data_IF_446897294845
#
_entry.id   IF_446897294845
#
_cell.length_a   1.000
_cell.length_b   1.000
_cell.length_c   1.000
_cell.angle_alpha   90.00
_cell.angle_beta   90.00
_cell.angle_gamma   90.00
#
_symmetry.space_group_name_H-M   'P 1'
#
loop_
_entity.id
_entity.type
_entity.pdbx_description
1 polymer ?
#
# COMPACT_ATOMS: atom_id res chain seq x y z
N UNK A 1 1.89 25.82 18.25
CA UNK A 1 3.44 25.29 18.71
C UNK A 1 4.02 25.67 17.99
N UNK A 2 5.34 26.15 18.34
CA UNK A 2 6.50 27.06 17.57
C UNK A 2 7.87 26.80 19.01
N UNK A 3 9.38 26.88 17.98
CA UNK A 3 10.46 26.38 18.99
C UNK A 3 10.61 25.42 19.49
N UNK A 4 11.17 25.21 20.54
CA UNK A 4 11.89 23.91 21.40
C UNK A 4 10.58 22.64 21.54
N UNK A 5 9.54 22.82 21.09
CA UNK A 5 8.65 22.08 21.31
C UNK A 5 8.16 20.95 20.21
N UNK A 6 7.99 21.89 18.77
CA UNK A 6 8.33 21.55 17.42
C UNK A 6 9.70 21.01 17.16
N UNK A 7 10.77 21.20 18.00
CA UNK A 7 12.03 20.71 17.23
C UNK A 7 12.58 19.90 18.50
N UNK A 8 11.65 19.03 19.19
CA UNK A 8 12.01 18.40 20.29
C UNK A 8 10.41 17.26 20.50
N UNK A 9 10.06 16.56 20.79
CA UNK A 9 9.47 15.64 21.34
C UNK A 9 8.10 15.47 20.31
N UNK A 10 7.40 16.58 19.53
CA UNK A 10 6.49 16.66 18.88
C UNK A 10 6.55 16.37 17.68
N UNK A 11 7.80 16.54 17.16
CA UNK A 11 7.77 15.89 15.88
C UNK A 11 8.40 14.31 16.09
N UNK A 12 8.76 13.87 17.13
CA UNK A 12 9.29 12.43 17.71
C UNK A 12 7.73 11.41 17.10
N UNK A 13 6.43 11.84 17.56
CA UNK A 13 5.37 11.49 17.71
C UNK A 13 5.30 10.33 16.47
N UNK A 14 4.98 8.59 16.91
CA UNK A 14 4.73 7.45 16.24
C UNK A 14 3.58 8.30 14.82
N UNK A 15 2.09 9.02 15.69
CA UNK A 15 1.24 9.70 15.17
C UNK A 15 1.61 10.88 15.91
N UNK A 16 1.15 12.08 14.65
CA UNK A 16 1.24 13.36 15.18
C UNK A 16 0.03 14.22 14.58
N UNK A 17 -0.92 14.62 15.43
CA UNK A 17 -2.50 14.76 14.69
C UNK A 17 -2.37 16.83 15.35
N UNK A 18 -3.03 17.34 14.38
CA UNK A 18 -2.92 18.63 14.62
C UNK A 18 -4.79 19.06 14.47
N UNK A 19 -5.20 20.23 14.97
CA UNK A 19 -6.19 20.76 15.36
C UNK A 19 -6.17 21.84 14.09
N UNK A 20 -7.61 21.72 13.27
CA UNK A 20 -7.63 22.61 11.95
C UNK A 20 -6.93 24.34 11.75
N UNK A 21 -6.04 24.86 11.15
CA UNK A 21 -5.61 26.26 11.31
C UNK A 21 -4.75 26.02 12.18
N UNK A 22 -3.92 24.94 12.90
CA UNK A 22 -3.12 25.24 14.41
C UNK A 22 -1.37 25.94 13.66
N UNK A 23 -1.30 26.61 14.52
CA UNK A 23 0.27 27.55 14.24
C UNK A 23 1.02 25.83 14.51
N UNK A 24 2.15 25.38 13.66
CA UNK A 24 3.19 24.50 14.02
C UNK A 24 4.09 24.95 13.01
N UNK A 25 5.50 25.13 13.83
CA UNK A 25 6.64 25.65 12.90
C UNK A 25 7.91 25.54 13.87
N UNK A 26 9.38 25.90 13.60
CA UNK A 26 10.37 25.81 14.51
C UNK A 26 10.26 27.00 14.92
N UNK A 27 10.74 28.28 13.37
CA UNK A 27 10.69 29.57 13.76
C UNK A 27 9.30 30.12 13.53
N UNK A 28 8.59 31.38 14.36
CA UNK A 28 7.07 31.73 14.62
C UNK A 28 7.35 32.41 13.02
N UNK A 29 6.42 32.89 12.72
CA UNK A 29 6.09 33.92 10.90
C UNK A 29 6.40 34.55 11.52
N UNK A 30 6.79 35.83 12.84
CA UNK A 30 7.09 37.01 12.70
C UNK A 30 9.02 36.79 12.50
N UNK A 31 9.29 36.00 13.02
CA UNK A 31 10.70 36.06 13.42
C UNK A 31 11.23 35.46 12.16
N UNK A 32 10.53 34.85 10.96
CA UNK A 32 10.90 34.41 9.47
C UNK A 32 10.83 35.81 8.67
N UNK A 33 10.19 36.23 8.98
CA UNK A 33 9.54 37.72 8.16
C UNK A 33 10.73 38.89 8.41
N UNK A 34 11.12 38.74 9.66
CA UNK A 34 12.19 39.90 10.03
C UNK A 34 13.73 39.23 9.47
N UNK A 35 14.14 38.30 9.64
CA UNK A 35 14.67 37.66 9.35
C UNK A 35 15.64 37.61 7.91
N UNK A 36 14.79 37.06 7.16
CA UNK A 36 14.73 36.91 5.87
C UNK A 36 13.93 38.58 4.79
N UNK A 37 13.25 38.88 5.41
CA UNK A 37 13.19 40.30 4.49
C UNK A 37 11.61 39.62 3.96
N UNK A 38 10.89 38.94 3.69
CA UNK A 38 10.59 38.39 3.41
C UNK A 38 8.42 37.75 3.82
N UNK A 39 7.51 38.69 3.11
CA UNK A 39 6.42 37.66 3.85
C UNK A 39 5.89 36.64 3.19
N UNK A 40 5.82 35.88 4.10
CA UNK A 40 5.03 34.57 3.96
C UNK A 40 3.50 34.27 3.61
N UNK A 41 3.84 33.53 2.32
CA UNK A 41 2.54 32.95 2.19
C UNK A 41 1.30 32.90 2.95
N UNK A 42 -0.01 32.89 2.77
CA UNK A 42 -1.36 32.98 3.54
C UNK A 42 -1.43 31.00 3.89
N UNK A 43 -1.63 30.71 5.00
CA UNK A 43 -1.27 29.46 5.51
C UNK A 43 -0.46 28.75 5.70
N UNK A 44 0.80 29.41 5.41
CA UNK A 44 2.01 29.10 5.94
C UNK A 44 2.29 28.66 7.46
N UNK A 45 2.91 27.44 7.47
CA UNK A 45 3.13 26.94 9.04
C UNK A 45 1.84 26.54 9.49
N UNK A 46 0.12 26.42 9.00
CA UNK A 46 -0.92 26.06 9.46
C UNK A 46 -0.86 24.57 9.28
N UNK A 47 -1.54 23.88 10.28
CA UNK A 47 -1.95 22.63 10.50
C UNK A 47 -2.34 21.84 8.69
N UNK A 48 -2.67 22.32 8.03
CA UNK A 48 -3.05 22.10 6.58
C UNK A 48 -1.51 22.41 5.33
N UNK A 49 -0.93 23.03 5.96
CA UNK A 49 0.07 23.31 5.54
C UNK A 49 1.77 21.98 5.76
N UNK A 50 1.14 21.53 7.22
CA UNK A 50 2.15 20.99 7.92
C UNK A 50 1.54 19.63 7.15
N UNK A 51 0.38 19.43 7.07
CA UNK A 51 -0.11 17.77 6.20
C UNK A 51 0.36 17.92 5.03
N UNK A 52 0.35 18.55 3.99
CA UNK A 52 0.47 18.99 2.56
C UNK A 52 2.44 18.56 2.79
N UNK A 53 2.48 19.16 3.44
CA UNK A 53 4.21 18.58 3.39
C UNK A 53 4.48 17.79 4.36
N UNK A 54 3.28 16.56 4.68
CA UNK A 54 4.16 15.28 5.04
C UNK A 54 4.51 15.39 6.65
N UNK A 55 4.62 16.46 7.72
CA UNK A 55 4.82 16.83 9.02
C UNK A 55 3.61 16.43 10.01
N UNK A 56 2.34 15.72 9.54
CA UNK A 56 1.25 15.59 10.57
C UNK A 56 0.59 14.22 9.77
N UNK A 57 -0.26 13.49 10.83
CA UNK A 57 -0.63 12.32 10.08
C UNK A 57 -2.40 12.50 9.43
N UNK A 58 -2.86 13.46 10.43
CA UNK A 58 -4.29 13.56 10.29
C UNK A 58 -4.93 15.12 10.81
N UNK A 59 -5.19 16.14 10.63
CA UNK A 59 -5.85 17.47 11.03
C UNK A 59 -7.52 16.87 11.70
N UNK A 60 -7.70 17.15 13.03
CA UNK A 60 -8.95 16.56 13.84
C UNK A 60 -9.32 17.93 14.19
N UNK A 61 -10.96 17.94 13.98
CA UNK A 61 -11.62 18.89 14.69
C UNK A 61 -11.17 18.48 16.65
N UNK A 62 -11.59 19.54 17.71
CA UNK A 62 -11.28 19.52 18.99
C UNK A 62 -12.17 18.53 19.41
N UNK A 63 -13.33 18.80 19.17
CA UNK A 63 -14.69 17.82 19.54
C UNK A 63 -14.53 16.69 19.36
N UNK A 64 -13.80 15.82 17.88
CA UNK A 64 -13.31 14.86 17.82
C UNK A 64 -12.33 13.98 18.04
N UNK A 65 -11.56 15.18 18.73
CA UNK A 65 -9.92 14.65 19.46
C UNK A 65 -10.19 13.44 20.18
N UNK A 66 -11.23 13.61 20.98
CA UNK A 66 -11.11 12.14 22.19
C UNK A 66 -11.57 10.97 21.84
N UNK A 67 -12.40 10.89 20.47
CA UNK A 67 -12.92 9.34 20.15
C UNK A 67 -11.97 9.38 18.95
N UNK A 68 -10.97 10.03 18.34
CA UNK A 68 -9.58 9.74 17.67
C UNK A 68 -8.33 9.67 18.47
N UNK A 69 -8.29 9.50 19.33
CA UNK A 69 -7.23 9.57 20.50
C UNK A 69 -7.74 8.36 21.01
N UNK A 70 -9.08 7.59 21.21
CA UNK A 70 -9.51 6.56 21.97
C UNK A 70 -9.42 5.56 20.61
N UNK A 71 -9.27 6.03 19.80
CA UNK A 71 -9.53 4.96 18.35
C UNK A 71 -8.07 4.71 18.02
N UNK A 72 -7.09 5.67 18.25
CA UNK A 72 -5.36 5.23 18.20
C UNK A 72 -5.05 4.37 18.91
N UNK A 73 -5.58 4.48 20.38
CA UNK A 73 -5.22 3.85 21.38
C UNK A 73 -5.50 2.21 21.44
N UNK A 74 -7.02 2.12 20.72
CA UNK A 74 -7.43 0.48 20.61
C UNK A 74 -6.70 -0.17 19.02
N UNK A 75 -6.52 1.01 18.37
CA UNK A 75 -5.47 -0.01 17.13
C UNK A 75 -3.58 -0.03 17.70
N UNK A 76 -3.87 0.51 19.05
CA UNK A 76 -2.36 0.24 19.41
C UNK A 76 -2.21 -0.91 20.33
N UNK A 77 -3.36 -1.60 21.05
CA UNK A 77 -3.51 -2.32 22.27
C UNK A 77 -2.65 -3.36 21.88
N UNK A 78 -1.54 -3.52 22.46
CA UNK A 78 -0.86 -5.21 22.76
C UNK A 78 -1.33 -6.80 22.71
N UNK A 79 -1.60 -7.14 21.46
CA UNK A 79 -1.95 -8.22 21.05
C UNK A 79 -0.74 -9.45 21.46
N UNK A 80 -1.25 -10.44 21.64
CA UNK A 80 -0.22 -12.20 21.26
C UNK A 80 -0.77 -12.35 20.30
N UNK A 81 0.60 -12.34 19.30
CA UNK A 81 0.66 -13.29 18.42
C UNK A 81 -0.04 -12.15 16.79
N UNK A 82 -0.76 -12.73 15.87
CA UNK A 82 -1.24 -12.24 14.47
C UNK A 82 -2.57 -12.19 14.56
N UNK A 83 -3.29 -13.52 15.73
CA UNK A 83 -4.33 -14.35 14.95
C UNK A 83 -5.73 -14.21 15.99
N UNK A 84 -5.67 -12.96 16.52
CA UNK A 84 -6.74 -11.86 17.60
C UNK A 84 -7.67 -11.66 16.79
N UNK A 85 -8.49 -12.60 16.31
CA UNK A 85 -9.91 -12.71 15.48
C UNK A 85 -10.95 -12.30 16.64
N UNK A 86 -12.13 -11.82 16.18
CA UNK A 86 -12.92 -11.79 17.09
C UNK A 86 -13.88 -13.33 16.76
N UNK A 87 -14.19 -14.00 18.54
CA UNK A 87 -14.80 -15.16 17.96
C UNK A 87 -16.06 -15.06 17.43
N UNK A 88 -16.75 -14.19 17.29
CA UNK A 88 -18.11 -13.90 16.29
C UNK A 88 -17.44 -13.83 15.19
N UNK A 89 -16.34 -14.08 14.53
CA UNK A 89 -16.15 -14.03 13.21
C UNK A 89 -15.01 -15.35 12.70
N UNK A 90 -14.06 -15.92 13.58
CA UNK A 90 -13.63 -16.85 13.81
C UNK A 90 -14.23 -17.81 12.67
N UNK A 91 -15.10 -18.02 12.31
CA UNK A 91 -15.51 -19.40 11.58
C UNK A 91 -15.88 -18.83 9.81
N UNK A 92 -15.57 -17.99 9.38
CA UNK A 92 -16.00 -17.15 8.49
C UNK A 92 -15.45 -17.62 7.21
N UNK A 93 -15.63 -19.40 6.80
CA UNK A 93 -15.55 -19.51 5.71
C UNK A 93 -16.11 -19.43 4.60
N UNK A 94 -15.30 -18.39 3.57
CA UNK A 94 -15.36 -18.05 1.76
C UNK A 94 -16.25 -19.18 1.48
N UNK A 95 -17.41 -18.70 1.27
CA UNK A 95 -18.38 -19.98 -0.05
C UNK A 95 -18.33 -18.82 -0.83
N UNK A 96 -17.80 -19.21 -2.64
CA UNK A 96 -18.90 -18.34 -3.31
C UNK A 96 -19.73 -18.44 -3.87
N UNK A 97 -20.70 -17.41 -3.77
CA UNK A 97 -22.39 -17.39 -4.18
C UNK A 97 -22.56 -18.05 -5.50
N UNK A 98 -23.50 -18.80 -5.81
CA UNK A 98 -24.10 -19.24 -6.85
C UNK A 98 -23.94 -18.58 -8.32
N UNK A 99 -24.07 -17.36 -8.03
CA UNK A 99 -24.16 -16.15 -9.41
C UNK A 99 -22.24 -16.28 -9.84
N UNK A 100 -21.45 -16.36 -8.21
CA UNK A 100 -19.90 -15.96 -8.81
C UNK A 100 -19.51 -17.97 -9.51
N UNK A 101 -19.94 -18.60 -8.71
CA UNK A 101 -19.82 -19.98 -9.24
C UNK A 101 -20.24 -20.01 -11.14
N UNK A 102 -21.29 -19.20 -11.40
CA UNK A 102 -21.88 -19.43 -12.90
C UNK A 102 -20.88 -18.28 -13.25
N UNK A 103 -20.88 -16.96 -13.06
CA UNK A 103 -19.44 -15.93 -13.72
C UNK A 103 -18.31 -16.45 -13.83
N UNK A 104 -17.65 -17.61 -13.20
CA UNK A 104 -16.55 -18.10 -13.49
C UNK A 104 -16.26 -19.33 -14.08
N UNK A 105 -17.66 -20.01 -14.58
CA UNK A 105 -17.52 -21.22 -15.77
C UNK A 105 -18.09 -20.47 -16.92
N UNK A 106 -18.44 -19.23 -17.04
CA UNK A 106 -18.71 -18.82 -18.56
C UNK A 106 -17.94 -18.08 -18.97
N UNK A 107 -16.90 -17.70 -17.82
CA UNK A 107 -15.50 -16.66 -18.30
C UNK A 107 -14.51 -18.07 -18.68
N UNK A 108 -13.75 -17.48 -20.05
CA UNK A 108 -12.91 -18.00 -20.88
C UNK A 108 -11.91 -17.60 -20.20
N UNK A 109 -10.40 -18.33 -20.17
CA UNK A 109 -9.13 -17.95 -19.62
C UNK A 109 -8.74 -16.87 -20.45
N UNK A 110 -8.58 -15.88 -20.04
CA UNK A 110 -7.92 -14.40 -21.18
C UNK A 110 -6.08 -14.97 -21.27
N UNK A 111 -5.89 -14.69 -22.57
CA UNK A 111 -4.68 -14.70 -23.38
C UNK A 111 -3.79 -13.35 -22.39
N UNK A 112 -2.07 -13.78 -22.12
CA UNK A 112 -1.39 -13.17 -21.23
C UNK A 112 -1.41 -11.52 -21.49
N UNK A 113 -2.27 -11.31 -22.75
CA UNK A 113 -2.22 -9.84 -23.78
C UNK A 113 -3.50 -9.14 -22.83
N UNK A 114 -4.34 -9.87 -22.73
CA UNK A 114 -5.88 -9.87 -22.64
C UNK A 114 -5.77 -9.47 -20.78
N UNK A 115 -5.05 -10.07 -20.01
CA UNK A 115 -4.69 -9.56 -18.84
C UNK A 115 -3.81 -8.43 -18.58
N UNK A 116 -3.13 -8.38 -19.23
CA UNK A 116 -2.32 -6.85 -19.40
C UNK A 116 -3.55 -5.69 -19.52
N UNK A 117 -4.34 -5.88 -20.19
CA UNK A 117 -5.37 -4.59 -20.89
C UNK A 117 -6.29 -4.78 -19.41
N UNK A 118 -6.83 -5.89 -18.73
CA UNK A 118 -7.28 -6.37 -18.08
C UNK A 118 -6.74 -5.97 -16.45
N UNK A 119 -5.69 -5.72 -16.12
CA UNK A 119 -5.19 -5.65 -15.07
C UNK A 119 -5.12 -3.29 -15.21
N UNK A 120 -4.96 -2.99 -16.63
CA UNK A 120 -4.85 -1.56 -16.80
C UNK A 120 -6.22 -0.85 -17.19
N UNK A 121 -7.24 -1.59 -16.99
CA UNK A 121 -8.58 -0.68 -17.23
C UNK A 121 -8.93 0.32 -16.10
N UNK A 122 -9.57 1.33 -16.15
CA UNK A 122 -9.54 2.41 -15.01
C UNK A 122 -10.79 1.95 -14.47
N UNK A 123 -11.84 1.12 -14.53
CA UNK A 123 -12.65 0.73 -13.62
C UNK A 123 -12.48 -0.55 -12.87
N UNK A 124 -11.34 -1.12 -13.34
CA UNK A 124 -11.19 -2.26 -12.65
C UNK A 124 -10.63 -1.58 -10.69
N UNK A 125 -11.37 -2.35 -9.78
CA UNK A 125 -11.08 -2.22 -8.48
C UNK A 125 -10.25 -1.93 -7.94
N UNK A 126 -9.70 -0.55 -7.21
CA UNK A 126 -8.54 0.42 -6.59
C UNK A 126 -8.31 -0.44 -5.25
N UNK A 127 -7.16 -0.54 -4.57
CA UNK A 127 -6.73 -0.83 -3.26
C UNK A 127 -8.07 -0.09 -2.23
N UNK A 128 -8.42 1.00 -2.38
CA UNK A 128 -9.34 1.23 -1.24
C UNK A 128 -10.71 0.96 -1.26
N UNK A 129 -10.65 0.06 -2.45
CA UNK A 129 -12.42 -0.61 -2.50
C UNK A 129 -12.27 -2.10 -1.75
N UNK A 130 -11.25 -2.44 -2.07
CA UNK A 130 -10.62 -3.91 -1.53
C UNK A 130 -10.61 -3.50 0.42
N UNK A 131 -10.29 -2.20 0.88
CA UNK A 131 -9.39 -1.69 1.82
C UNK A 131 -10.91 -1.50 2.92
N UNK A 132 -11.97 -0.99 2.10
CA UNK A 132 -13.01 -0.65 2.74
C UNK A 132 -14.75 -1.70 2.64
N UNK A 133 -14.03 -2.83 2.17
CA UNK A 133 -14.95 -4.37 2.29
C UNK A 133 -14.15 -5.07 3.35
N UNK A 134 -12.81 -5.32 3.55
CA UNK A 134 -11.79 -6.09 4.51
C UNK A 134 -12.01 -6.05 5.98
N UNK A 135 -11.61 -4.53 5.78
CA UNK A 135 -10.84 -4.08 6.90
C UNK A 135 -12.11 -3.17 7.31
N UNK A 136 -11.66 -3.17 9.32
CA UNK A 136 -13.26 -2.09 10.04
C UNK A 136 -12.40 -1.06 10.26
N UNK A 137 -12.95 -0.23 10.53
CA UNK A 137 -12.05 1.09 11.44
C UNK A 137 -11.04 1.80 10.74
N UNK A 138 -10.51 1.56 9.84
CA UNK A 138 -9.21 1.85 8.59
C UNK A 138 -9.23 3.91 9.27
N UNK A 139 -8.01 3.70 9.68
CA UNK A 139 -7.36 5.29 9.88
C UNK A 139 -6.55 5.48 9.18
N UNK A 140 -6.18 6.32 8.04
CA UNK A 140 -5.31 7.19 7.45
C UNK A 140 -4.08 7.50 7.97
N UNK A 141 -2.90 7.54 7.63
CA UNK A 141 -1.87 8.45 7.82
C UNK A 141 -0.93 8.80 6.74
N UNK A 142 -0.74 10.26 7.26
CA UNK A 142 -0.20 10.96 5.93
C UNK A 142 1.19 11.18 6.25
N UNK A 143 1.73 11.25 5.49
CA UNK A 143 3.31 11.98 4.88
C UNK A 143 3.98 11.04 5.34
N UNK A 144 5.60 11.69 4.45
CA UNK A 144 6.92 10.78 4.93
C UNK A 144 7.72 11.62 6.23
N UNK A 145 7.22 12.13 6.99
CA UNK A 145 7.66 13.67 7.90
C UNK A 145 9.53 14.22 7.17
N UNK A 146 9.85 14.26 5.94
CA UNK A 146 10.45 14.45 5.32
C UNK A 146 10.81 15.72 4.36
N UNK A 147 9.28 15.58 3.87
CA UNK A 147 9.11 16.87 2.47
C UNK A 147 7.79 16.64 2.08
N UNK A 148 6.62 15.46 1.80
CA UNK A 148 5.32 16.01 1.53
C UNK A 148 4.85 14.25 1.52
N UNK A 149 3.69 14.53 1.52
CA UNK A 149 2.32 13.37 1.27
C UNK A 149 2.44 13.35 -0.37
N UNK A 150 2.11 11.82 -0.66
CA UNK A 150 2.30 11.12 -1.84
C UNK A 150 0.83 10.49 -1.78
N UNK A 151 -0.22 10.86 -2.36
CA UNK A 151 -2.18 10.41 -2.46
C UNK A 151 -1.76 9.05 -3.13
N UNK A 152 -0.33 9.02 -3.78
CA UNK A 152 -0.73 7.21 -4.61
C UNK A 152 -0.66 6.18 -3.74
N UNK A 153 -0.16 6.69 -2.23
CA UNK A 153 0.02 5.64 -1.32
C UNK A 153 -1.14 5.79 -0.63
N UNK A 154 -2.02 5.00 -0.06
CA UNK A 154 -2.95 5.29 0.94
C UNK A 154 -2.91 4.24 2.13
N UNK A 155 -2.28 4.94 3.13
CA UNK A 155 -1.89 3.58 4.14
C UNK A 155 -2.17 4.25 5.65
N UNK A 156 -2.38 3.19 6.57
CA UNK A 156 -2.58 3.55 7.80
C UNK A 156 -3.15 2.13 8.71
N UNK A 157 -3.54 2.39 10.15
CA UNK A 157 -3.82 0.80 10.65
C UNK A 157 -5.56 0.88 10.17
N UNK A 158 -5.86 -0.96 10.55
CA UNK A 158 -7.28 -0.74 10.87
C UNK A 158 -7.07 -2.25 11.50
N UNK A 159 -8.48 -2.55 11.65
CA UNK A 159 -8.87 -4.17 12.21
C UNK A 159 -9.33 -4.80 10.69
N UNK A 160 -8.83 -6.40 11.20
CA UNK A 160 -9.41 -7.26 10.39
C UNK A 160 -9.89 -8.29 11.51
N UNK A 161 -11.08 -8.41 11.81
CA UNK A 161 -11.91 -8.88 12.64
C UNK A 161 -11.35 -8.75 13.78
N UNK A 162 -10.86 -7.80 14.41
CA UNK A 162 -10.16 -7.34 15.41
C UNK A 162 -8.69 -7.20 16.02
N UNK A 163 -8.21 -8.14 15.00
CA UNK A 163 -6.77 -7.99 14.56
C UNK A 163 -6.28 -6.90 14.36
N UNK A 164 -5.39 -6.13 14.89
CA UNK A 164 -5.15 -4.53 14.91
C UNK A 164 -3.83 -5.46 13.52
N UNK A 165 -4.18 -4.45 12.40
CA UNK A 165 -2.99 -4.37 10.97
C UNK A 165 -2.59 -3.46 10.43
N UNK A 166 -0.83 -3.27 10.11
CA UNK A 166 -1.11 -1.80 9.19
C UNK A 166 -1.26 -2.17 7.54
N UNK A 167 -2.04 -1.24 6.70
CA UNK A 167 -2.60 -1.60 5.27
C UNK A 167 -2.11 -0.69 4.62
N UNK A 168 -1.15 -1.10 3.41
CA UNK A 168 -0.92 0.18 2.60
C UNK A 168 -1.18 -0.14 1.43
N UNK A 169 -1.90 0.53 0.45
CA UNK A 169 -2.31 0.55 -1.00
C UNK A 169 -1.57 1.35 -1.74
N UNK A 170 -1.45 1.04 -3.10
CA UNK A 170 -1.44 1.89 -4.24
C UNK A 170 -2.58 2.06 -4.29
N UNK A 171 -3.12 3.37 -4.80
CA UNK A 171 -4.07 4.20 -5.41
C UNK A 171 -4.24 4.46 -7.02
N UNK A 172 -4.44 4.03 -7.37
CA UNK A 172 -4.52 4.92 -9.57
C UNK A 172 -5.37 6.08 -9.51
N UNK A 173 -6.76 6.26 -8.92
CA UNK A 173 -7.86 7.17 -8.69
C UNK A 173 -9.33 6.24 -9.34
N UNK A 174 -9.96 6.84 -9.52
CA UNK A 174 -11.12 6.74 -9.78
C UNK A 174 -11.76 7.13 -11.17
N UNK A 175 -11.27 7.93 -11.32
CA UNK A 175 -11.42 9.02 -12.11
C UNK A 175 -10.12 9.96 -12.90
N UNK A 176 -10.43 10.73 -14.07
CA UNK A 176 -9.26 10.98 -15.07
C UNK A 176 -8.68 11.93 -13.74
N UNK A 177 -9.49 13.04 -12.94
CA UNK A 177 -8.69 14.16 -12.06
C UNK A 177 -7.94 13.35 -10.94
N UNK A 178 -8.67 11.81 -10.34
CA UNK A 178 -7.91 11.66 -8.92
C UNK A 178 -6.89 11.06 -9.50
N UNK A 179 -6.79 10.36 -10.73
CA UNK A 179 -5.96 9.63 -11.64
C UNK A 179 -4.56 10.63 -11.81
N UNK A 180 -5.09 11.64 -11.97
CA UNK A 180 -3.90 12.55 -12.28
C UNK A 180 -2.80 12.95 -10.89
N UNK A 181 -4.13 13.87 -9.82
CA UNK A 181 -3.47 13.48 -8.75
C UNK A 181 -2.56 12.18 -7.79
N UNK A 182 -2.83 11.76 -8.06
CA UNK A 182 -2.32 9.97 -7.95
C UNK A 182 -0.72 9.92 -8.85
N UNK A 183 -0.52 10.10 -9.79
CA UNK A 183 0.49 9.99 -10.34
C UNK A 183 -0.69 8.92 -11.19
N UNK A 184 -1.57 8.39 -11.38
CA UNK A 184 -2.09 7.27 -12.25
C UNK A 184 -1.75 5.92 -11.30
N UNK A 185 -1.22 6.00 -10.13
CA UNK A 185 -1.03 5.09 -9.25
C UNK A 185 0.79 4.74 -9.12
N UNK A 186 1.22 5.43 -9.57
CA UNK A 186 3.10 5.64 -9.63
C UNK A 186 3.73 6.32 -8.67
N UNK A 187 3.82 5.85 -7.96
CA UNK A 187 4.29 6.35 -6.58
C UNK A 187 5.81 7.00 -6.54
N UNK A 188 5.72 8.60 -6.07
CA UNK A 188 7.00 9.55 -5.89
C UNK A 188 7.62 8.92 -4.83
N UNK A 189 8.99 9.40 -4.21
CA UNK A 189 9.77 9.30 -3.65
C UNK A 189 9.04 9.31 -1.89
N UNK A 190 8.43 10.20 -1.58
CA UNK A 190 7.56 10.58 -0.64
C UNK A 190 6.63 9.18 -0.44
N UNK A 191 6.04 8.56 -1.64
CA UNK A 191 5.06 7.76 -0.99
C UNK A 191 5.62 5.88 -0.50
N UNK A 192 6.91 6.03 -1.24
CA UNK A 192 7.61 5.04 -0.41
C UNK A 192 8.54 5.18 0.45
N UNK A 193 9.09 6.11 1.18
CA UNK A 193 9.11 6.57 2.54
C UNK A 193 8.06 6.96 3.16
N UNK A 194 6.80 7.08 2.83
CA UNK A 194 5.65 7.13 3.54
C UNK A 194 4.93 4.99 4.11
N UNK A 195 5.56 4.68 2.86
CA UNK A 195 5.32 3.79 3.11
C UNK A 195 6.23 2.47 3.95
N UNK A 196 7.20 2.23 4.38
CA UNK A 196 7.89 2.11 5.18
C UNK A 196 8.04 3.09 6.30
N UNK A 197 7.80 4.08 6.56
CA UNK A 197 7.66 4.77 7.96
C UNK A 197 6.34 3.93 8.60
N UNK A 198 5.46 4.11 7.71
CA UNK A 198 4.45 2.84 8.56
C UNK A 198 4.58 1.11 8.70
N UNK A 199 5.41 0.89 7.81
CA UNK A 199 5.89 -0.71 8.33
C UNK A 199 6.64 -0.85 9.19
N UNK A 200 7.47 0.24 9.52
CA UNK A 200 8.34 0.59 10.52
C UNK A 200 7.33 0.97 12.20
N UNK A 201 6.56 1.55 11.74
CA UNK A 201 5.57 1.58 12.85
C UNK A 201 4.71 0.08 13.03
N UNK A 202 4.64 -0.57 12.17
CA UNK A 202 3.87 -1.63 12.19
C UNK A 202 4.56 -2.59 13.31
N UNK A 203 5.79 -2.89 12.57
CA UNK A 203 6.97 -3.49 13.22
C UNK A 203 7.20 -2.92 15.00
N UNK A 204 7.39 -2.26 14.87
CA UNK A 204 7.35 -1.31 16.81
C UNK A 204 6.14 -2.15 17.30
N UNK A 205 4.81 -2.27 16.88
CA UNK A 205 3.69 -2.41 18.13
C UNK A 205 3.37 -3.87 17.55
N UNK A 206 4.14 -4.30 16.70
CA UNK A 206 3.65 -5.81 16.48
C UNK A 206 2.46 -5.91 15.53
N UNK A 207 2.30 -5.37 14.76
CA UNK A 207 0.82 -5.14 14.01
C UNK A 207 1.80 -6.04 12.16
N UNK A 208 1.15 -6.84 12.12
CA UNK A 208 0.52 -7.67 10.82
C UNK A 208 0.85 -6.68 9.32
N UNK A 209 1.74 -6.60 8.28
CA UNK A 209 1.54 -6.20 7.15
C UNK A 209 0.85 -6.10 5.84
N UNK A 210 -0.25 -5.67 5.98
CA UNK A 210 -0.36 -6.30 4.24
C UNK A 210 -0.11 -4.80 3.28
N UNK A 211 0.24 -5.18 1.96
CA UNK A 211 -0.14 -4.13 0.99
C UNK A 211 -0.84 -5.06 -0.02
N UNK A 212 -1.76 -3.72 -0.66
CA UNK A 212 -1.72 -3.53 -2.15
C UNK A 212 -1.35 -3.24 -3.43
N UNK A 213 -0.84 -4.00 -4.06
CA UNK A 213 -0.18 -3.62 -5.29
C UNK A 213 -0.85 -3.34 -6.53
N UNK A 214 -0.51 -2.29 -7.09
CA UNK A 214 -1.33 -2.25 -8.25
C UNK A 214 -0.76 -0.55 -8.63
N UNK A 215 0.68 -0.40 -9.58
CA UNK A 215 1.15 0.31 -10.02
C UNK A 215 2.06 -0.31 -11.46
N UNK A 216 2.28 0.82 -12.32
CA UNK A 216 2.79 0.48 -13.82
C UNK A 216 4.48 0.64 -13.54
N UNK A 217 4.45 1.29 -12.08
CA UNK A 217 5.82 1.33 -11.56
C UNK A 217 6.16 2.81 -10.83
N UNK A 218 7.20 3.14 -10.82
CA UNK A 218 7.38 4.41 -9.89
C UNK A 218 7.50 5.76 -10.25
N UNK A 219 7.18 6.80 -10.16
CA UNK A 219 6.86 8.10 -11.03
C UNK A 219 8.30 8.49 -11.78
N UNK A 220 8.35 8.62 -12.84
CA UNK A 220 9.59 8.71 -13.56
C UNK A 220 9.75 10.51 -13.91
N UNK A 221 9.17 11.01 -13.09
CA UNK A 221 9.24 12.53 -13.23
C UNK A 221 10.85 12.92 -12.79
N UNK A 222 11.40 13.80 -13.63
CA UNK A 222 12.34 15.00 -12.98
C UNK A 222 12.23 15.52 -11.17
N UNK A 223 11.26 15.68 -11.08
CA UNK A 223 11.19 16.07 -9.50
C UNK A 223 11.51 14.66 -8.40
N UNK A 224 11.54 13.61 -9.34
CA UNK A 224 10.96 11.88 -8.37
C UNK A 224 12.45 12.24 -8.33
N UNK A 225 13.45 12.25 -9.73
CA UNK A 225 14.35 11.99 -9.36
C UNK A 225 15.76 12.65 -8.30
N UNK A 226 14.92 13.99 -8.05
CA UNK A 226 15.92 15.02 -7.87
C UNK A 226 15.56 15.04 -6.42
N UNK A 227 14.37 14.14 -6.10
CA UNK A 227 14.20 13.93 -4.42
C UNK A 227 14.60 11.88 -4.16
N UNK A 228 15.53 11.49 -4.84
CA UNK A 228 16.14 10.23 -4.51
C UNK A 228 14.84 9.32 -4.81
N UNK A 229 14.02 8.95 -5.93
CA UNK A 229 13.16 7.91 -6.23
C UNK A 229 14.09 6.63 -6.40
N UNK A 230 15.21 6.11 -6.68
CA UNK A 230 15.89 5.38 -6.76
C UNK A 230 16.41 4.65 -4.95
N UNK A 231 16.92 6.03 -4.78
CA UNK A 231 17.23 5.91 -3.08
C UNK A 231 15.87 5.18 -1.81
N UNK A 232 14.78 6.12 -2.34
CA UNK A 232 13.32 5.59 -1.50
C UNK A 232 13.27 3.62 -1.50
N UNK A 233 13.11 3.76 -3.45
CA UNK A 233 13.17 2.28 -3.67
C UNK A 233 13.89 0.62 -3.20
N UNK A 234 15.55 1.94 -2.80
CA UNK A 234 16.03 0.34 -2.78
C UNK A 234 16.16 0.26 -1.07
N UNK A 235 15.65 1.41 -0.21
CA UNK A 235 15.99 1.53 1.07
C UNK A 235 14.31 0.56 1.83
N UNK A 236 13.17 0.83 0.62
CA UNK A 236 12.18 -0.10 0.96
C UNK A 236 12.00 -1.47 0.83
N UNK A 237 13.06 -2.33 0.47
CA UNK A 237 13.80 -2.94 -0.15
C UNK A 237 14.24 -3.68 0.84
N UNK A 238 15.18 -3.12 1.04
CA UNK A 238 16.26 -3.23 2.31
C UNK A 238 15.81 -3.40 3.33
N UNK A 239 14.73 -2.26 3.76
CA UNK A 239 13.95 -2.35 5.32
C UNK A 239 13.01 -3.40 4.99
N UNK A 240 12.12 -3.68 4.31
CA UNK A 240 10.98 -5.01 4.62
C UNK A 240 12.07 -6.11 4.50
N UNK A 241 13.38 -6.38 3.87
CA UNK A 241 13.84 -7.29 4.36
C UNK A 241 13.76 -8.32 5.43
N UNK A 242 14.25 -7.17 6.28
CA UNK A 242 14.55 -7.57 7.88
C UNK A 242 13.01 -7.05 8.60
N UNK A 243 12.09 -6.79 8.04
CA UNK A 243 11.12 -6.24 9.35
C UNK A 243 10.62 -7.65 9.72
N UNK A 244 10.44 -7.58 10.90
CA UNK A 244 10.42 -8.90 12.05
C UNK A 244 8.88 -9.27 12.32
N UNK A 245 7.97 -8.56 11.29
CA UNK A 245 6.21 -8.90 11.68
C UNK A 245 5.81 -9.40 10.27
N UNK A 246 4.66 -10.42 10.24
CA UNK A 246 4.27 -11.13 9.09
C UNK A 246 4.08 -9.70 7.88
N UNK A 247 4.26 -10.46 6.90
CA UNK A 247 3.83 -9.44 5.46
C UNK A 247 3.33 -9.89 4.51
N UNK A 248 2.18 -9.88 3.94
CA UNK A 248 1.62 -9.89 2.83
C UNK A 248 1.40 -9.11 2.04
N UNK A 249 1.62 -8.90 0.74
CA UNK A 249 1.62 -8.80 -0.51
C UNK A 249 0.39 -9.35 -1.62
N UNK A 250 -0.12 -8.58 -1.88
CA UNK A 250 -1.15 -8.54 -3.03
C UNK A 250 -1.03 -8.03 -4.19
N UNK A 251 -0.70 -8.53 -5.15
CA UNK A 251 -0.76 -7.86 -6.36
C UNK A 251 -2.37 -7.71 -7.22
N UNK A 252 -3.10 -6.72 -7.26
CA UNK A 252 -4.37 -6.02 -7.46
C UNK A 252 -4.48 -6.05 -8.96
N UNK A 253 -3.80 -5.52 -9.90
CA UNK A 253 -3.70 -5.07 -11.28
C UNK A 253 -1.83 -5.34 -11.46
N UNK A 254 -1.65 -3.98 -12.04
CA UNK A 254 -0.53 -4.30 -12.39
C UNK A 254 0.56 -4.16 -11.47
N UNK A 255 1.38 -4.96 -11.46
CA UNK A 255 2.97 -5.05 -10.12
C UNK A 255 4.14 -4.71 -11.76
N UNK A 256 4.61 -3.33 -11.88
CA UNK A 256 5.54 -2.87 -12.24
C UNK A 256 6.99 -2.55 -12.15
N UNK A 257 8.03 -3.62 -12.05
CA UNK A 257 9.46 -3.26 -11.86
C UNK A 257 10.19 -3.09 -10.61
N UNK A 258 10.49 -2.23 -10.00
CA UNK A 258 10.87 -1.85 -9.14
C UNK A 258 9.95 -1.22 -7.63
N UNK A 259 9.53 -0.19 -8.53
CA UNK A 259 8.38 0.23 -7.88
C UNK A 259 7.10 -0.12 -7.19
N UNK A 260 6.54 -1.47 -7.84
CA UNK A 260 6.32 -2.65 -7.36
C UNK A 260 6.95 -3.48 -6.14
N UNK A 261 8.03 -3.53 -6.47
CA UNK A 261 8.83 -4.98 -5.56
C UNK A 261 9.19 -4.02 -4.58
N UNK A 262 9.54 -2.51 -4.44
CA UNK A 262 9.77 -1.61 -3.38
C UNK A 262 8.58 -2.00 -2.22
N UNK A 263 7.17 -2.41 -2.18
CA UNK A 263 6.03 -2.93 -2.08
C UNK A 263 5.96 -4.44 -1.60
N UNK A 264 6.64 -5.29 -1.65
CA UNK A 264 6.27 -6.34 -2.41
C UNK A 264 7.71 -7.43 -2.28
N UNK A 265 7.98 -7.34 -0.82
CA UNK A 265 9.42 -7.78 -0.37
C UNK A 265 8.01 -8.77 0.56
N UNK A 266 7.58 -9.52 0.50
CA UNK A 266 6.65 -10.35 1.33
C UNK A 266 6.84 -11.69 1.93
N UNK A 267 6.33 -12.09 2.91
CA UNK A 267 6.05 -13.73 3.54
C UNK A 267 5.40 -14.31 2.81
N UNK A 268 4.30 -13.65 1.97
CA UNK A 268 3.90 -14.44 0.89
C UNK A 268 3.46 -13.00 0.01
N UNK A 269 3.27 -13.82 -1.32
CA UNK A 269 2.84 -12.44 -2.40
C UNK A 269 1.29 -13.33 -3.15
N UNK A 270 0.59 -13.00 -3.38
CA UNK A 270 -0.50 -13.48 -3.77
C UNK A 270 -0.78 -12.71 -4.73
N UNK A 271 -1.90 -13.19 -5.99
CA UNK A 271 -1.92 -12.10 -7.46
C UNK A 271 -3.52 -12.37 -8.02
N UNK A 272 -3.96 -11.50 -8.36
CA UNK A 272 -5.24 -11.45 -8.62
C UNK A 272 -4.99 -12.23 -10.35
N UNK A 273 -6.04 -13.08 -10.55
CA UNK A 273 -6.13 -13.69 -11.67
C UNK A 273 -5.68 -13.33 -12.87
N UNK A 274 -6.26 -12.22 -13.41
CA UNK A 274 -6.02 -11.20 -14.55
C UNK A 274 -4.89 -9.61 -13.96
N UNK A 275 -4.55 -9.88 -12.44
CA UNK A 275 -3.12 -9.28 -12.50
C UNK A 275 -1.83 -9.50 -13.28
N UNK A 276 -1.31 -8.53 -13.27
CA UNK A 276 0.36 -8.67 -14.15
C UNK A 276 1.54 -8.54 -13.41
N UNK A 277 2.42 -9.24 -13.26
CA UNK A 277 3.80 -8.41 -12.33
C UNK A 277 5.06 -8.91 -13.14
N UNK A 278 5.86 -8.02 -13.29
CA UNK A 278 6.88 -8.03 -14.26
C UNK A 278 8.23 -6.47 -14.23
N UNK A 279 9.09 -7.35 -14.44
CA UNK A 279 10.27 -6.15 -14.51
C UNK A 279 9.81 -4.93 -15.48
N UNK A 280 9.26 -4.91 -16.60
CA UNK A 280 9.44 -3.87 -17.79
C UNK A 280 8.28 -3.95 -18.15
N UNK A 281 7.33 -3.11 -18.90
CA UNK A 281 6.46 -3.74 -19.41
C UNK A 281 6.12 -4.44 -20.80
N UNK A 282 5.49 -4.96 -21.14
CA UNK A 282 5.14 -5.81 -22.85
C UNK A 282 5.99 -4.88 -23.95
N UNK A 283 5.79 -3.58 -23.84
CA UNK A 283 6.11 -2.96 -24.71
C UNK A 283 7.16 -2.39 -25.08
N UNK A 284 8.13 -2.46 -23.77
CA UNK A 284 9.25 -2.07 -23.26
C UNK A 284 9.87 -3.13 -23.37
N UNK A 285 9.53 -4.46 -23.06
CA UNK A 285 10.56 -5.69 -23.94
C UNK A 285 10.63 -5.47 -25.11
N UNK A 286 9.12 -5.37 -26.06
CA UNK A 286 9.36 -5.69 -27.04
C UNK A 286 10.71 -4.87 -27.65
N UNK A 287 10.31 -3.74 -27.36
CA UNK A 287 10.79 -2.18 -27.84
C UNK A 287 12.76 -2.37 -27.63
N UNK A 288 13.19 -3.22 -26.17
CA UNK A 288 14.40 -3.11 -25.89
C UNK A 288 15.25 -4.59 -26.55
N UNK A 289 14.63 -5.72 -26.77
CA UNK A 289 14.83 -7.08 -26.94
C UNK A 289 14.76 -6.86 -28.65
N UNK A 290 13.72 -6.67 -28.96
CA UNK A 290 13.34 -7.02 -30.62
C UNK A 290 13.10 -5.76 -31.96
N UNK A 291 13.52 -4.57 -30.81
CA UNK A 291 13.44 -3.63 -31.59
C UNK A 291 12.00 -2.99 -32.20
N UNK A 292 11.27 -3.43 -32.07
CA UNK A 292 9.55 -3.52 -32.47
C UNK A 292 8.48 -3.46 -31.23
N UNK A 293 8.58 -2.48 -30.84
CA UNK A 293 7.40 -2.55 -29.75
C UNK A 293 5.83 -2.66 -29.78
N UNK A 294 5.71 -2.81 -31.02
CA UNK A 294 4.33 -3.29 -31.89
C UNK A 294 4.37 -5.04 -31.62
N UNK A 295 4.80 -5.43 -30.88
CA UNK A 295 5.26 -6.95 -30.61
C UNK A 295 5.11 -6.96 -29.23
N UNK A 296 4.53 -6.02 -28.55
CA UNK A 296 3.80 -6.25 -27.09
C UNK A 296 3.26 -7.72 -26.59
N UNK A 297 2.19 -8.23 -27.72
CA UNK A 297 1.66 -9.40 -27.30
C UNK A 297 1.73 -10.21 -27.24
N UNK A 298 3.35 -10.24 -28.14
CA UNK A 298 4.18 -11.45 -27.83
C UNK A 298 5.08 -11.32 -27.03
N UNK A 299 5.43 -10.45 -26.65
CA UNK A 299 5.77 -10.25 -25.52
C UNK A 299 5.49 -10.51 -24.08
N UNK A 300 4.13 -10.36 -24.06
CA UNK A 300 3.34 -10.85 -22.58
C UNK A 300 3.43 -12.09 -22.81
N UNK A 301 3.40 -13.24 -23.67
CA UNK A 301 3.76 -14.56 -23.49
C UNK A 301 4.92 -15.04 -23.43
N UNK A 302 5.67 -14.50 -23.84
CA UNK A 302 7.45 -14.95 -24.14
C UNK A 302 7.58 -14.45 -22.06
N UNK A 303 6.77 -13.09 -21.32
CA UNK A 303 7.86 -13.02 -20.17
C UNK A 303 7.04 -13.40 -19.33
N UNK A 304 5.83 -14.73 -19.10
CA UNK A 304 5.44 -15.36 -18.36
C UNK A 304 5.40 -14.50 -17.42
N UNK A 305 4.59 -13.35 -17.24
CA UNK A 305 4.07 -12.18 -16.21
C UNK A 305 2.50 -12.74 -15.61
N UNK A 306 2.16 -13.29 -16.15
CA UNK A 306 0.76 -14.11 -15.58
C UNK A 306 0.45 -14.57 -14.38
N UNK A 307 -0.53 -14.63 -13.25
CA UNK A 307 -0.59 -15.10 -11.85
C UNK A 307 -0.52 -16.31 -12.47
N UNK A 308 -0.67 -17.02 -13.28
CA UNK A 308 -0.86 -19.00 -13.63
C UNK A 308 0.77 -18.69 -13.45
N UNK A 309 1.29 -18.25 -14.67
CA UNK A 309 2.83 -18.55 -14.79
C UNK A 309 3.92 -18.12 -13.75
N UNK A 310 3.35 -16.86 -12.92
CA UNK A 310 4.43 -16.80 -11.55
C UNK A 310 4.03 -17.74 -10.76
N UNK A 311 2.92 -18.07 -10.94
CA UNK A 311 2.46 -19.08 -9.30
C UNK A 311 3.36 -20.70 -9.59
N UNK A 312 3.44 -21.07 -10.92
CA UNK A 312 3.96 -22.66 -11.37
C UNK A 312 5.83 -21.67 -10.93
N UNK A 313 6.10 -20.55 -11.32
CA UNK A 313 7.59 -19.99 -10.55
C UNK A 313 7.99 -20.09 -9.49
N UNK A 314 6.55 -20.38 -8.56
CA UNK A 314 6.86 -19.82 -7.32
C UNK A 314 7.38 -18.50 -7.00
N UNK A 315 6.78 -17.57 -7.54
CA UNK A 315 7.11 -16.07 -6.99
C UNK A 315 5.51 -15.73 -6.06
N UNK A 316 4.64 -16.65 -7.00
CA UNK A 316 3.39 -15.98 -6.47
C UNK A 316 2.91 -17.42 -5.84
N UNK A 317 2.29 -17.33 -4.17
CA UNK A 317 1.71 -18.47 -3.71
C UNK A 317 0.12 -18.55 -3.39
N UNK A 318 -0.34 -17.56 -4.05
CA UNK A 318 -1.66 -17.79 -4.20
C UNK A 318 -2.43 -16.61 -4.99
N UNK A 319 -3.30 -17.44 -6.21
CA UNK A 319 -3.77 -16.84 -6.97
C UNK A 319 -5.26 -16.71 -6.59
N UNK A 320 -5.90 -15.36 -6.91
CA UNK A 320 -7.01 -14.83 -6.10
C UNK A 320 -8.00 -14.63 -7.23
N UNK A 321 -8.79 -15.46 -7.15
CA UNK A 321 -9.82 -15.71 -8.47
C UNK A 321 -10.61 -14.15 -8.58
N UNK A 322 -10.93 -13.76 -9.63
CA UNK A 322 -11.93 -12.43 -9.93
C UNK A 322 -13.69 -12.99 -10.22
N UNK A 323 -13.70 -14.07 -10.63
CA UNK A 323 -15.04 -14.34 -10.57
C UNK A 323 -15.33 -13.81 -12.28
N UNK A 324 -14.76 -13.52 -13.03
CA UNK A 324 -15.00 -13.54 -14.30
C UNK A 324 -14.83 -11.32 -14.97
N UNK A 325 -14.39 -11.07 -13.52
CA UNK A 325 -13.68 -9.93 -13.66
C UNK A 325 -13.68 -9.10 -12.34
N UNK A 326 -12.91 -8.17 -12.36
CA UNK A 326 -12.25 -7.08 -10.95
C UNK A 326 -13.53 -5.99 -10.77
N UNK A 327 -14.50 -6.25 -10.61
CA UNK A 327 -15.76 -4.87 -11.06
C UNK A 327 -16.47 -5.29 -9.64
N UNK A 328 -17.23 -4.44 -9.52
CA UNK A 328 -18.23 -4.03 -8.01
C UNK A 328 -19.34 -4.86 -8.00
N UNK A 329 -19.73 -5.72 -8.96
CA UNK A 329 -20.27 -6.81 -9.01
C UNK A 329 -19.57 -8.35 -7.95
N UNK A 330 -18.48 -8.26 -8.37
CA UNK A 330 -17.43 -9.12 -8.26
C UNK A 330 -16.78 -8.66 -6.54
N UNK A 331 -16.52 -7.25 -6.09
CA UNK A 331 -16.03 -6.78 -4.83
C UNK A 331 -16.16 -7.81 -3.35
N UNK A 332 -17.68 -7.69 -3.54
CA UNK A 332 -17.86 -8.77 -2.02
C UNK A 332 -17.18 -10.03 -2.08
N UNK A 333 -17.12 -10.85 -2.97
CA UNK A 333 -17.00 -11.94 -2.96
C UNK A 333 -15.25 -12.15 -3.14
N UNK A 334 -14.49 -11.30 -4.15
CA UNK A 334 -13.16 -11.73 -4.06
C UNK A 334 -12.33 -11.15 -2.36
N UNK A 335 -13.34 -9.86 -2.16
CA UNK A 335 -12.94 -9.61 -0.48
C UNK A 335 -13.51 -10.24 0.69
N UNK A 336 -14.74 -11.53 0.33
CA UNK A 336 -14.50 -12.29 1.50
C UNK A 336 -13.58 -12.91 0.91
N UNK A 337 -13.19 -13.84 0.16
CA UNK A 337 -12.31 -14.49 -0.40
C UNK A 337 -10.68 -14.08 0.22
N UNK A 338 -10.28 -12.83 -0.20
CA UNK A 338 -9.14 -12.11 0.10
C UNK A 338 -8.64 -12.15 1.83
N UNK A 339 -10.60 -12.07 2.61
CA UNK A 339 -10.35 -11.65 4.50
C UNK A 339 -10.15 -13.20 4.73
N UNK A 340 -10.68 -14.07 4.63
CA UNK A 340 -11.02 -15.48 4.73
C UNK A 340 -9.11 -16.30 4.62
N UNK A 341 -8.68 -16.00 3.46
CA UNK A 341 -7.34 -16.27 3.42
C UNK A 341 -6.50 -15.63 4.36
N UNK A 342 -6.57 -14.02 4.54
CA UNK A 342 -5.65 -13.20 5.09
C UNK A 342 -5.54 -13.85 6.67
N UNK A 343 -6.73 -14.46 6.98
CA UNK A 343 -7.05 -14.89 8.44
C UNK A 343 -6.18 -16.00 8.38
N UNK A 344 -6.50 -17.13 7.98
CA UNK A 344 -5.80 -18.48 7.41
C UNK A 344 -4.05 -17.93 7.49
N UNK A 345 -3.66 -16.77 6.56
CA UNK A 345 -2.24 -16.56 6.60
C UNK A 345 -1.55 -16.17 8.05
N UNK A 346 -2.12 -15.06 8.54
CA UNK A 346 -1.87 -14.63 9.89
C UNK A 346 -1.85 -16.20 11.09
N UNK A 347 -2.94 -17.16 11.09
CA UNK A 347 -2.96 -18.06 11.87
C UNK A 347 -1.62 -18.89 11.37
N UNK A 348 -0.98 -19.05 10.26
CA UNK A 348 0.23 -19.58 9.79
C UNK A 348 1.03 -19.09 10.92
N UNK A 349 0.87 -17.68 11.02
CA UNK A 349 2.63 -17.05 11.22
C UNK A 349 2.57 -16.55 13.02
N UNK A 350 1.45 -17.15 13.20
CA UNK A 350 1.03 -16.76 14.82
C UNK A 350 2.12 -17.19 15.50
N UNK A 351 3.06 -18.64 15.77
CA UNK A 351 3.93 -19.16 16.31
C UNK A 351 5.01 -18.85 16.18
N UNK A 352 5.67 -17.87 15.23
CA UNK A 352 6.54 -17.98 14.51
C UNK A 352 7.77 -16.35 15.17
N UNK A 353 8.36 -16.67 15.92
CA UNK A 353 9.27 -15.52 16.09
C UNK A 353 9.87 -14.40 14.61
N UNK A 354 10.36 -13.06 15.17
CA UNK A 354 10.21 -11.88 14.03
C UNK A 354 11.15 -12.42 13.11
N UNK A 355 12.67 -12.83 14.18
CA UNK A 355 13.78 -13.39 13.26
C UNK A 355 13.60 -14.46 12.12
N UNK A 356 12.45 -15.64 12.45
CA UNK A 356 11.56 -16.70 12.17
C UNK A 356 11.05 -16.35 10.76
N UNK A 357 10.57 -15.31 10.88
CA UNK A 357 9.85 -14.40 9.60
C UNK A 357 10.56 -13.94 8.83
N UNK A 358 11.55 -12.62 9.08
CA UNK A 358 12.31 -12.36 8.55
C UNK A 358 13.43 -12.89 7.91
N UNK A 359 14.30 -14.02 7.98
CA UNK A 359 14.65 -15.42 7.68
C UNK A 359 14.06 -15.87 6.81
N UNK A 360 12.54 -16.67 6.63
CA UNK A 360 11.51 -16.57 5.69
C UNK A 360 11.70 -16.23 4.59
N UNK A 361 11.37 -14.57 4.92
CA UNK A 361 11.86 -14.10 3.63
C UNK A 361 12.72 -14.03 3.41
N UNK A 362 13.95 -13.78 3.50
CA UNK A 362 15.15 -13.70 3.13
C UNK A 362 15.43 -14.85 2.28
N UNK A 363 15.45 -16.60 2.88
CA UNK A 363 15.53 -17.28 2.22
C UNK A 363 14.63 -17.55 1.33
N UNK A 364 13.08 -16.86 1.11
CA UNK A 364 12.00 -16.96 -0.27
C UNK A 364 12.38 -16.37 -1.73
N UNK A 365 13.59 -14.93 -1.18
CA UNK A 365 13.88 -14.40 -2.12
C UNK A 365 15.38 -14.83 -2.58
N UNK A 366 15.72 -15.57 -2.26
CA UNK A 366 17.33 -16.25 -2.38
C UNK A 366 16.89 -17.44 -2.95
N UNK A 367 16.16 -17.65 -3.52
CA UNK A 367 15.23 -18.89 -4.67
C UNK A 367 15.59 -18.22 -5.76
N UNK A 368 15.47 -16.93 -6.16
CA UNK A 368 15.58 -16.23 -7.63
C UNK A 368 16.79 -15.94 -7.73
#
# INVERSE_FOLDING_TARGET
TTGGVTASFAMLGDIILAEPGALIGFAGPRVIEQTIGEKLPDGFQRAEFQLKHGFVDAIVERDELKDTLGKILRLHRPTEGYANFDPAHDDDRYEPTELMRERNTFSRPLEPWDKVMAARQMKRLASVDYMGQIFDEFMELHGDRYFRDDPAIVGGIAYLDGQPVTVIGVHKGKDLKDCKERNFGMPSPEGYRKAIRLMKQAEKFNRPIITFVNTSGAYPGKEAEENGQGEAIARNLYEMSGIQVPILCLMIGEGGSGGALALAVGNEVWMMENATYSILSPEGFASILWKDGKRAKEAATVMKITAQDLKELSVVDKVIPEYGGADDDALTSIAAWMKGNMKEFLRAQNDKSGKQLAKERYDRFRKF
#
